data_IF_776138517651
#
_entry.id   IF_776138517651
#
_cell.length_a   1.000
_cell.length_b   1.000
_cell.length_c   1.000
_cell.angle_alpha   90.00
_cell.angle_beta   90.00
_cell.angle_gamma   90.00
#
_symmetry.space_group_name_H-M   'P 1'
#
loop_
_entity.id
_entity.type
_entity.pdbx_description
1 polymer ?
#
# COMPACT_ATOMS: atom_id res chain seq x y z
N UNK A 1 -1.39 -17.37 15.91
CA UNK A 1 -2.61 -16.52 14.69
C UNK A 1 -1.78 -16.94 13.30
N UNK A 2 -2.88 -16.64 12.43
CA UNK A 2 -2.49 -17.01 10.70
C UNK A 2 -1.89 -15.25 10.32
N UNK A 3 -1.07 -15.57 9.41
CA UNK A 3 -0.89 -14.39 8.94
C UNK A 3 -1.57 -13.32 8.33
N UNK A 4 -2.88 -14.27 7.99
CA UNK A 4 -4.24 -12.96 7.53
C UNK A 4 -4.63 -12.00 8.84
N UNK A 5 -4.74 -12.88 10.13
CA UNK A 5 -5.37 -12.29 10.96
C UNK A 5 -3.77 -11.01 11.10
N UNK A 6 -2.67 -11.49 11.36
CA UNK A 6 -1.61 -10.52 11.71
C UNK A 6 -2.01 -9.14 10.84
N UNK A 7 -2.19 -9.43 9.10
CA UNK A 7 -2.29 -8.63 8.17
C UNK A 7 -3.40 -7.73 8.72
N UNK A 8 -4.49 -7.80 8.82
CA UNK A 8 -5.77 -7.56 8.98
C UNK A 8 -5.79 -6.36 10.68
N UNK A 9 -4.95 -6.98 11.62
CA UNK A 9 -5.09 -6.19 12.68
C UNK A 9 -4.14 -4.96 12.43
N UNK A 10 -2.88 -5.49 11.20
CA UNK A 10 -2.08 -3.89 11.14
C UNK A 10 -2.73 -3.27 10.02
N UNK A 11 -3.48 -3.63 9.13
CA UNK A 11 -4.23 -2.83 8.58
C UNK A 11 -5.30 -1.83 9.20
N UNK A 12 -5.97 -2.52 9.91
CA UNK A 12 -6.20 -1.68 11.02
C UNK A 12 -5.90 -0.28 11.82
N UNK A 13 -4.91 -0.96 12.22
CA UNK A 13 -3.47 -0.28 12.86
C UNK A 13 -3.47 1.16 11.84
N UNK A 14 -2.85 0.73 11.21
CA UNK A 14 -2.63 1.90 9.93
C UNK A 14 -3.22 2.64 9.63
N UNK A 15 -4.93 1.99 9.28
CA UNK A 15 -5.57 3.40 9.53
C UNK A 15 -6.36 3.78 10.14
N UNK A 16 -6.10 3.84 11.39
CA UNK A 16 -6.38 4.46 12.80
C UNK A 16 -5.36 5.68 12.68
N UNK A 17 -4.10 5.03 12.36
CA UNK A 17 -2.86 6.61 12.29
C UNK A 17 -3.17 7.28 11.60
N UNK A 18 -3.28 7.02 10.39
CA UNK A 18 -4.26 7.89 9.34
C UNK A 18 -4.99 8.44 9.76
N UNK A 19 -6.32 8.06 10.09
CA UNK A 19 -7.38 8.93 10.49
C UNK A 19 -6.71 10.32 11.74
N UNK A 20 -6.29 9.60 12.56
CA UNK A 20 -5.29 10.49 13.48
C UNK A 20 -4.50 11.96 13.41
N UNK A 21 -3.83 11.43 12.03
CA UNK A 21 -2.85 12.57 11.45
C UNK A 21 -3.50 12.98 10.76
N UNK A 22 -5.06 12.86 10.03
CA UNK A 22 -6.00 13.76 9.01
C UNK A 22 -6.54 14.73 9.96
N UNK A 23 -6.90 13.82 11.21
CA UNK A 23 -7.72 15.09 11.79
C UNK A 23 -6.85 16.38 12.99
N UNK A 24 -5.42 15.67 13.02
CA UNK A 24 -4.65 16.82 13.29
C UNK A 24 -4.41 17.99 12.63
N UNK A 25 -4.31 17.25 11.41
CA UNK A 25 -4.06 18.49 9.86
C UNK A 25 -3.02 17.87 9.34
N UNK A 26 -3.14 17.76 7.65
CA UNK A 26 -2.20 16.28 7.33
C UNK A 26 -0.88 17.12 7.29
N UNK A 27 -0.91 18.89 7.16
CA UNK A 27 0.57 19.28 7.09
C UNK A 27 1.55 19.15 8.39
N UNK A 28 0.75 18.42 9.68
CA UNK A 28 1.73 18.40 11.05
C UNK A 28 2.51 16.59 10.95
N UNK A 29 2.05 16.14 10.00
CA UNK A 29 2.51 14.80 10.43
C UNK A 29 2.58 14.38 9.19
N UNK A 30 3.65 14.46 8.21
CA UNK A 30 4.02 13.82 7.09
C UNK A 30 4.81 12.54 7.18
N UNK A 31 5.26 12.37 7.46
CA UNK A 31 6.28 10.99 7.81
C UNK A 31 5.42 9.95 8.10
N UNK A 32 4.10 10.37 9.11
CA UNK A 32 3.42 9.16 9.33
C UNK A 32 2.28 8.70 8.28
N UNK A 33 1.99 9.85 7.55
CA UNK A 33 1.36 9.78 6.40
C UNK A 33 2.38 8.70 5.52
N UNK A 34 3.68 8.97 5.22
CA UNK A 34 3.86 8.33 4.21
C UNK A 34 4.22 7.21 4.43
N UNK A 35 4.71 7.13 5.95
CA UNK A 35 4.64 5.52 6.34
C UNK A 35 3.36 4.80 6.28
N UNK A 36 2.26 5.20 6.83
CA UNK A 36 1.28 4.43 7.00
C UNK A 36 0.33 4.32 5.91
N UNK A 37 0.66 4.89 4.90
CA UNK A 37 -0.28 5.14 3.86
C UNK A 37 0.85 3.68 2.82
N UNK A 38 1.29 3.77 2.80
CA UNK A 38 2.78 2.65 1.84
C UNK A 38 2.41 1.06 2.83
N UNK A 39 2.48 1.29 4.05
CA UNK A 39 2.66 -0.12 5.03
C UNK A 39 1.11 -0.58 4.54
N UNK A 40 0.22 0.01 4.98
CA UNK A 40 -0.94 -0.39 4.67
C UNK A 40 -1.31 -0.41 3.05
N UNK A 41 -1.06 -0.15 2.23
CA UNK A 41 -1.29 -0.30 0.91
C UNK A 41 -0.49 -1.90 0.75
N UNK A 42 0.59 -2.22 1.21
CA UNK A 42 1.72 -3.06 0.95
C UNK A 42 0.69 -4.54 1.94
N UNK A 43 0.27 -4.56 3.45
CA UNK A 43 -0.38 -5.18 3.94
C UNK A 43 -1.74 -5.68 3.22
N UNK A 44 -2.20 -4.98 2.61
CA UNK A 44 -3.41 -4.88 1.51
C UNK A 44 -3.45 -5.69 0.54
N UNK A 45 -2.28 -5.18 -0.05
CA UNK A 45 -1.96 -6.56 -1.32
C UNK A 45 -1.57 -7.72 -1.19
N UNK A 46 -0.81 -8.03 0.03
CA UNK A 46 -0.16 -9.33 0.30
C UNK A 46 -1.56 -10.12 1.00
N UNK A 47 -2.28 -9.47 1.65
CA UNK A 47 -3.60 -10.30 2.43
C UNK A 47 -4.25 -10.62 0.78
N UNK A 48 -4.37 -9.98 0.17
CA UNK A 48 -4.88 -10.34 -1.19
C UNK A 48 -4.62 -11.31 -1.84
N UNK A 49 -3.13 -11.19 -2.24
CA UNK A 49 -2.64 -12.53 -2.74
C UNK A 49 -2.24 -13.31 -1.94
N UNK A 50 -2.16 -13.54 -0.45
CA UNK A 50 -2.40 -15.12 -0.02
C UNK A 50 -3.81 -15.89 0.07
N UNK A 51 -4.83 -14.44 0.39
CA UNK A 51 -6.06 -15.42 0.35
C UNK A 51 -6.20 -15.57 -1.14
N UNK A 52 -5.95 -15.40 -2.13
CA UNK A 52 -6.23 -16.24 -3.32
C UNK A 52 -5.20 -17.06 -4.04
N UNK A 53 -4.33 -17.23 -2.83
CA UNK A 53 -3.40 -18.35 -3.22
C UNK A 53 -2.03 -18.02 -4.30
N UNK A 54 -2.09 -16.53 -4.68
CA UNK A 54 -1.11 -16.03 -5.97
C UNK A 54 0.28 -15.76 -5.17
N UNK A 55 0.57 -16.14 -4.21
CA UNK A 55 2.07 -16.24 -3.11
C UNK A 55 2.27 -17.04 -2.27
N UNK A 56 3.43 -17.96 -1.90
CA UNK A 56 3.63 -19.03 -1.00
C UNK A 56 3.19 -18.09 0.34
N UNK A 57 2.62 -19.21 1.31
CA UNK A 57 2.56 -18.94 2.60
C UNK A 57 3.83 -18.07 3.45
N UNK A 58 5.02 -18.51 3.06
CA UNK A 58 6.00 -17.84 3.58
C UNK A 58 6.43 -16.37 2.96
N UNK A 59 5.41 -16.00 2.08
CA UNK A 59 6.27 -15.18 1.26
C UNK A 59 5.89 -13.71 1.89
N UNK A 60 6.70 -12.63 2.06
CA UNK A 60 6.52 -11.23 2.68
C UNK A 60 6.67 -9.95 1.03
N UNK A 61 5.20 -9.70 0.82
CA UNK A 61 5.93 -8.45 0.18
C UNK A 61 6.15 -7.22 0.50
N UNK A 62 7.10 -6.73 -0.21
CA UNK A 62 8.22 -5.51 0.42
C UNK A 62 7.97 -4.32 -0.37
N UNK A 63 7.67 -3.33 0.43
CA UNK A 63 7.41 -1.63 -0.04
C UNK A 63 8.89 -1.77 -1.49
N UNK A 64 9.87 -2.04 -1.01
CA UNK A 64 11.23 -1.39 -1.77
C UNK A 64 11.30 -2.52 -2.92
N UNK A 65 10.37 -3.02 -2.96
CA UNK A 65 9.72 -3.86 -4.53
C UNK A 65 9.50 -3.05 -5.79
N UNK A 66 8.43 -1.82 -5.46
CA UNK A 66 7.99 -0.69 -5.96
C UNK A 66 8.70 0.40 -5.96
N UNK A 67 10.20 0.45 -6.08
CA UNK A 67 10.99 1.14 -6.39
C UNK A 67 11.10 1.38 -7.87
N UNK A 68 10.88 2.68 -8.28
CA UNK A 68 10.94 2.59 -10.12
C UNK A 68 12.33 2.31 -10.45
N UNK A 69 12.74 1.96 -11.57
CA UNK A 69 14.03 2.02 -11.71
C UNK A 69 14.86 3.23 -12.14
N UNK A 70 15.91 3.85 -11.83
CA UNK A 70 15.87 5.15 -12.49
C UNK A 70 15.92 5.43 -13.96
N UNK A 71 15.81 6.61 -14.42
CA UNK A 71 15.70 6.92 -16.00
C UNK A 71 16.85 6.47 -16.59
N UNK A 72 16.24 5.65 -17.67
CA UNK A 72 17.47 5.07 -18.81
C UNK A 72 18.35 3.80 -18.22
N UNK A 73 17.54 3.26 -16.93
CA UNK A 73 17.74 1.74 -16.46
C UNK A 73 16.72 1.06 -17.05
N UNK A 74 17.44 0.18 -17.79
CA UNK A 74 16.28 -1.19 -18.46
C UNK A 74 16.17 -2.45 -17.64
N UNK A 75 15.62 -1.98 -16.55
CA UNK A 75 15.68 -3.02 -15.29
C UNK A 75 14.33 -3.22 -15.05
N UNK A 76 14.17 -4.78 -15.26
CA UNK A 76 12.54 -4.56 -14.55
C UNK A 76 12.33 -4.62 -13.10
N UNK A 77 11.67 -4.29 -12.37
CA UNK A 77 11.19 -3.74 -11.12
C UNK A 77 10.98 -5.06 -10.75
N UNK A 78 11.50 -4.84 -9.21
CA UNK A 78 11.39 -6.07 -8.16
C UNK A 78 10.05 -6.56 -8.46
N UNK A 79 9.03 -5.62 -8.33
CA UNK A 79 7.86 -6.58 -7.70
C UNK A 79 7.43 -7.19 -9.18
N UNK A 80 7.58 -6.47 -10.41
CA UNK A 80 7.64 -7.35 -11.26
C UNK A 80 8.62 -8.94 -11.50
N UNK A 81 9.35 -8.99 -10.96
CA UNK A 81 10.18 -9.82 -11.36
C UNK A 81 9.60 -11.03 -9.74
N UNK A 82 9.10 -10.66 -8.60
CA UNK A 82 8.80 -11.55 -7.79
C UNK A 82 7.71 -11.96 -7.85
N UNK A 83 6.56 -11.36 -8.35
CA UNK A 83 4.97 -11.17 -8.53
C UNK A 83 4.63 -11.53 -9.51
N UNK A 84 4.68 -12.42 -10.05
CA UNK A 84 4.59 -13.60 -11.43
C UNK A 84 3.21 -13.58 -11.88
N UNK A 85 2.22 -14.26 -10.94
CA UNK A 85 0.94 -14.56 -10.86
C UNK A 85 0.13 -12.64 -11.52
N UNK A 86 -0.53 -12.87 -12.01
CA UNK A 86 -1.77 -12.05 -12.73
C UNK A 86 -2.90 -12.15 -11.84
N UNK A 87 -3.40 -10.56 -11.80
CA UNK A 87 -4.98 -10.54 -11.12
C UNK A 87 -5.73 -9.10 -11.41
N UNK A 88 -6.56 -9.06 -11.55
CA UNK A 88 -7.54 -8.08 -11.76
C UNK A 88 -6.69 -6.79 -11.29
N UNK A 89 -6.68 -5.76 -12.47
CA UNK A 89 -6.45 -4.57 -11.91
C UNK A 89 -4.81 -4.25 -11.64
N UNK A 90 -4.16 -5.09 -11.85
CA UNK A 90 -2.32 -5.41 -11.28
C UNK A 90 -1.63 -4.32 -11.76
N UNK A 91 -1.94 -3.69 -13.07
CA UNK A 91 -0.91 -2.81 -13.81
C UNK A 91 -1.28 -1.48 -12.48
N UNK A 92 -2.66 -0.92 -12.85
CA UNK A 92 -3.36 -0.01 -12.06
C UNK A 92 -2.57 0.24 -10.19
N UNK A 93 -2.85 -1.11 -9.85
CA UNK A 93 -2.28 -0.93 -8.17
C UNK A 93 -0.98 -0.76 -8.31
N UNK A 94 0.08 -1.56 -9.20
CA UNK A 94 1.74 -1.15 -9.91
C UNK A 94 1.51 -0.21 -9.54
N UNK A 95 1.04 0.57 -10.35
CA UNK A 95 1.64 2.19 -10.71
C UNK A 95 0.89 2.76 -9.42
N UNK A 96 -0.03 2.51 -8.91
CA UNK A 96 -0.13 3.46 -7.64
C UNK A 96 0.76 2.74 -6.06
N UNK A 97 0.98 1.61 -6.40
CA UNK A 97 2.44 0.88 -5.53
C UNK A 97 3.81 2.31 -5.54
N UNK A 98 4.16 1.88 -6.97
CA UNK A 98 5.65 2.65 -7.19
C UNK A 98 4.89 4.30 -6.80
N UNK A 99 4.11 4.60 -7.10
CA UNK A 99 3.74 6.18 -6.55
C UNK A 99 3.99 6.34 -4.93
N UNK A 100 3.23 5.38 -4.07
CA UNK A 100 3.15 5.39 -2.79
C UNK A 100 4.76 4.95 -2.10
N UNK A 101 5.46 4.40 -3.15
CA UNK A 101 7.04 4.00 -2.80
C UNK A 101 8.06 5.88 -2.70
N UNK A 102 7.69 6.48 -3.87
CA UNK A 102 8.52 7.29 -4.26
C UNK A 102 7.92 8.52 -3.29
N UNK A 103 6.34 8.90 -2.88
CA UNK A 103 6.16 9.85 -1.70
C UNK A 103 6.32 9.32 -0.48
N UNK A 104 6.61 7.96 0.01
CA UNK A 104 6.88 7.63 1.19
C UNK A 104 8.36 8.21 1.68
N UNK A 105 9.04 7.88 0.54
CA UNK A 105 10.51 8.74 0.94
C UNK A 105 10.44 9.80 0.93
N UNK A 106 9.71 10.58 0.19
CA UNK A 106 10.14 12.15 0.33
C UNK A 106 9.20 12.44 1.33
N UNK A 107 8.11 12.26 2.08
CA UNK A 107 7.49 12.52 3.31
C UNK A 107 8.36 12.03 4.66
N UNK A 108 8.50 10.76 4.25
CA UNK A 108 10.06 10.74 5.87
C UNK A 108 11.11 11.27 5.63
N UNK A 109 11.88 11.26 4.65
CA UNK A 109 13.29 12.07 4.57
C UNK A 109 13.29 13.09 4.09
N UNK A 110 12.61 13.96 3.25
CA UNK A 110 12.81 14.90 2.37
C UNK A 110 11.73 16.17 2.85
N UNK A 111 11.94 17.39 2.37
CA UNK A 111 10.65 18.17 2.32
C UNK A 111 9.73 17.77 1.65
N UNK A 112 8.59 17.99 1.88
CA UNK A 112 6.95 17.54 1.20
C UNK A 112 6.33 19.08 1.67
N UNK A 113 5.45 18.88 0.28
CA UNK A 113 3.94 20.17 0.06
C UNK A 113 3.31 19.48 0.82
N UNK A 114 1.87 20.68 0.65
CA UNK A 114 0.97 20.11 1.07
C UNK A 114 -0.10 19.22 -0.10
N UNK A 115 0.93 19.87 -1.50
CA UNK A 115 0.62 19.18 -2.66
C UNK A 115 0.33 17.59 -2.51
N UNK A 116 1.98 17.68 -2.65
CA UNK A 116 2.58 16.37 -2.45
C UNK A 116 1.72 15.28 -0.99
N UNK A 117 1.73 16.04 -0.08
CA UNK A 117 0.72 14.99 1.19
C UNK A 117 -0.67 14.46 0.94
N UNK A 118 -1.62 15.46 0.25
CA UNK A 118 -2.76 15.37 -0.41
C UNK A 118 -2.35 14.08 -1.63
N UNK A 119 -1.44 14.50 -2.66
CA UNK A 119 -1.52 13.50 -3.73
C UNK A 119 -1.39 12.19 -3.00
N UNK A 120 -0.10 11.87 -2.03
CA UNK A 120 -0.32 10.75 -1.31
C UNK A 120 -1.93 10.18 -0.59
N UNK A 121 -2.29 10.71 -0.38
CA UNK A 121 -3.86 10.33 0.54
C UNK A 121 -4.28 10.34 -0.49
N UNK A 122 -4.61 10.29 -1.59
CA UNK A 122 -5.37 10.43 -2.78
C UNK A 122 -4.61 9.28 -3.82
N UNK A 123 -3.84 8.97 -3.91
CA UNK A 123 -3.24 7.46 -4.46
C UNK A 123 -3.57 6.65 -3.54
N UNK A 124 -3.66 6.77 -2.07
CA UNK A 124 -3.95 5.64 -1.79
C UNK A 124 -5.09 5.02 -1.64
N UNK A 125 -6.18 6.22 -1.03
CA UNK A 125 -7.69 5.98 -1.44
C UNK A 125 -7.85 5.23 -3.06
N UNK A 126 -7.39 5.69 -4.09
CA UNK A 126 -7.39 4.99 -5.04
C UNK A 126 -7.14 3.58 -4.81
N UNK A 127 -5.77 3.10 -4.65
CA UNK A 127 -5.56 1.95 -4.01
C UNK A 127 -6.87 1.04 -3.49
N UNK A 128 -7.55 1.57 -2.33
CA UNK A 128 -8.31 0.98 -1.36
C UNK A 128 -9.15 0.72 -2.45
N UNK A 129 -10.10 1.81 -2.84
CA UNK A 129 -11.34 1.64 -4.08
C UNK A 129 -11.06 0.75 -4.47
N UNK A 130 -9.99 -0.11 -5.46
CA UNK A 130 -10.13 -0.98 -6.28
C UNK A 130 -9.56 -2.37 -5.38
N UNK A 131 -8.55 -2.52 -4.52
CA UNK A 131 -8.20 -3.61 -3.52
C UNK A 131 -9.44 -3.97 -2.70
N UNK A 132 -10.31 -3.14 -1.98
CA UNK A 132 -11.21 -3.79 -0.98
C UNK A 132 -12.56 -4.30 -2.34
N UNK A 133 -12.76 -3.84 -3.07
CA UNK A 133 -14.01 -5.41 -3.77
C UNK A 133 -13.07 -6.33 -4.32
N UNK A 134 -11.69 -6.37 -4.47
CA UNK A 134 -11.34 -7.81 -4.76
C UNK A 134 -10.79 -8.73 -3.19
N UNK A 135 -10.69 -7.99 -2.68
CA UNK A 135 -10.79 -8.57 -1.19
C UNK A 135 -12.27 -9.24 -0.50
N UNK A 136 -13.13 -8.43 -0.79
CA UNK A 136 -14.44 -9.26 -0.31
C UNK A 136 -15.19 -9.97 -1.52
N UNK A 137 -14.55 -10.04 -2.82
CA UNK A 137 -14.84 -11.58 -3.58
C UNK A 137 -14.05 -12.37 -3.45
N UNK A 138 -12.70 -12.02 -2.50
CA UNK A 138 -12.24 -13.64 -2.16
C UNK A 138 -12.20 -13.85 -1.11
N UNK A 139 -13.37 -13.32 -0.51
CA UNK A 139 -14.21 -13.88 0.62
C UNK A 139 -13.65 -13.43 2.15
N UNK A 140 -12.89 -12.22 2.16
CA UNK A 140 -12.15 -11.76 3.29
C UNK A 140 -13.05 -10.64 3.66
N UNK A 141 -13.27 -9.76 5.29
CA UNK A 141 -13.72 -8.70 5.38
C UNK A 141 -13.02 -7.96 6.24
N UNK A 142 -13.08 -6.95 5.93
CA UNK A 142 -12.19 -5.82 6.97
C UNK A 142 -13.01 -5.05 7.30
N UNK A 143 -13.55 -5.07 8.68
CA UNK A 143 -14.79 -4.65 9.29
C UNK A 143 -13.95 -3.26 9.61
N UNK A 144 -14.75 -2.20 10.00
CA UNK A 144 -13.99 -1.06 10.48
C UNK A 144 -13.20 -0.29 9.80
N UNK A 145 -12.62 -0.39 8.76
CA UNK A 145 -11.76 0.19 7.76
C UNK A 145 -12.32 1.62 7.16
N UNK A 146 -13.38 1.70 7.45
CA UNK A 146 -14.45 3.11 6.51
C UNK A 146 -14.80 4.07 7.48
N UNK A 147 -14.27 3.50 9.14
CA UNK A 147 -15.07 4.26 9.95
C UNK A 147 -13.90 5.91 9.92
#
# INVERSE_FOLDING_TARGET
MTAQTIHKAKIKEHLQELQDAIAIGIESRPATIGFHTSACAIDLLELYLHKTGKIPIGMQVKHEWFKRPKPGQKIIPLAERNLKSTFPHQEEIFELLYTLEEKRNKLIYGHSTPSEITQTLSSFEKLRQILMPLLVEAGETLEDTNN
#
